data_IF_017677018870
#
_entry.id   IF_017677018870
#
_cell.length_a   1.000
_cell.length_b   1.000
_cell.length_c   1.000
_cell.angle_alpha   90.00
_cell.angle_beta   90.00
_cell.angle_gamma   90.00
#
_symmetry.space_group_name_H-M   'P 1'
#
loop_
_entity.id
_entity.type
_entity.pdbx_description
1 polymer ?
#
# COMPACT_ATOMS: atom_id res chain seq x y z
N UNK A 1 10.20 6.42 -14.78
CA UNK A 1 9.13 6.56 -14.20
C UNK A 1 9.63 7.10 -12.45
N UNK A 2 9.04 8.15 -11.96
CA UNK A 2 9.50 8.53 -10.72
C UNK A 2 8.34 7.46 -9.80
N UNK A 3 9.15 6.65 -9.17
CA UNK A 3 8.10 5.37 -7.89
C UNK A 3 9.26 5.96 -6.51
N UNK A 4 8.29 5.68 -5.43
CA UNK A 4 9.11 5.39 -4.16
C UNK A 4 8.77 4.24 -3.46
N UNK A 5 8.93 3.43 -2.69
CA UNK A 5 9.06 2.51 -1.89
C UNK A 5 8.03 2.85 -0.34
N UNK A 6 7.93 1.61 0.07
CA UNK A 6 6.96 1.53 1.54
C UNK A 6 8.28 1.00 1.69
N UNK A 7 8.76 1.98 3.67
CA UNK A 7 9.44 1.39 4.62
C UNK A 7 9.07 1.26 5.99
N UNK A 8 9.78 0.55 6.66
CA UNK A 8 9.12 0.33 7.97
C UNK A 8 10.23 0.50 8.85
N UNK A 9 10.27 1.71 9.34
CA UNK A 9 11.43 2.13 9.95
C UNK A 9 11.43 1.28 11.25
N UNK A 10 12.47 1.59 12.28
CA UNK A 10 13.47 0.36 13.44
C UNK A 10 12.52 0.93 14.47
N UNK A 11 11.50 1.88 14.77
CA UNK A 11 10.34 2.26 15.92
C UNK A 11 9.00 1.15 15.21
N UNK A 12 9.51 0.32 14.09
CA UNK A 12 7.65 -0.19 13.62
C UNK A 12 7.23 1.36 12.73
N UNK A 13 7.56 1.72 12.78
CA UNK A 13 6.59 3.23 11.57
C UNK A 13 6.74 2.83 10.51
N UNK A 14 5.29 2.41 9.64
CA UNK A 14 5.05 2.10 8.25
C UNK A 14 4.99 3.64 7.95
N UNK A 15 5.80 3.92 6.50
CA UNK A 15 6.15 5.42 6.01
C UNK A 15 5.40 4.73 4.79
N UNK A 16 4.26 5.62 4.23
CA UNK A 16 4.05 4.95 2.82
C UNK A 16 4.15 6.39 2.16
N UNK A 17 5.02 6.20 0.99
CA UNK A 17 5.30 7.87 0.52
C UNK A 17 4.02 8.55 -0.31
N UNK A 18 4.46 9.98 -0.67
CA UNK A 18 3.29 10.53 -1.28
C UNK A 18 2.60 10.53 -3.26
N UNK A 19 4.59 10.20 -3.61
CA UNK A 19 4.11 9.70 -4.80
C UNK A 19 4.07 7.89 -4.80
N UNK A 20 3.37 7.56 -6.15
CA UNK A 20 3.01 6.24 -6.53
C UNK A 20 3.94 5.22 -6.22
N UNK A 21 3.03 4.29 -5.42
CA UNK A 21 4.44 3.43 -4.94
C UNK A 21 4.10 2.50 -5.41
N UNK A 22 5.70 1.62 -6.60
CA UNK A 22 5.46 0.79 -7.11
C UNK A 22 7.37 0.14 -6.77
N UNK A 23 7.09 -1.16 -6.49
CA UNK A 23 8.00 -2.15 -5.58
C UNK A 23 8.18 -3.30 -6.29
N UNK A 24 9.67 -3.82 -6.60
CA UNK A 24 9.98 -4.43 -7.29
C UNK A 24 9.95 -5.68 -6.21
N UNK A 25 10.05 -7.57 -6.31
CA UNK A 25 9.72 -7.85 -5.64
C UNK A 25 10.79 -8.46 -4.63
N UNK A 26 11.90 -7.80 -4.99
CA UNK A 26 13.20 -7.99 -3.58
C UNK A 26 12.96 -6.63 -2.65
N UNK A 27 12.67 -5.31 -3.32
CA UNK A 27 12.05 -4.40 -2.54
C UNK A 27 10.83 -4.86 -1.59
N UNK A 28 9.62 -5.49 -1.90
CA UNK A 28 8.73 -6.16 -1.25
C UNK A 28 9.17 -6.99 -0.25
N UNK A 29 10.65 -7.78 0.08
CA UNK A 29 11.17 -9.21 0.21
C UNK A 29 11.92 -8.33 1.42
N UNK A 30 12.70 -7.28 1.02
CA UNK A 30 13.08 -6.30 2.18
C UNK A 30 12.23 -5.78 2.88
N UNK A 31 10.80 -5.10 2.34
CA UNK A 31 9.53 -4.58 2.99
C UNK A 31 9.42 -5.42 4.51
N UNK A 32 9.59 -6.92 4.25
CA UNK A 32 8.24 -7.84 5.36
C UNK A 32 9.43 -9.18 5.87
N UNK A 33 11.03 -8.60 5.41
CA UNK A 33 12.00 -9.14 6.23
C UNK A 33 11.75 -10.93 5.69
N UNK A 34 11.56 -11.24 4.34
CA UNK A 34 11.38 -12.56 3.28
C UNK A 34 12.13 -12.61 2.20
N UNK A 35 12.10 -13.55 1.97
CA UNK A 35 12.81 -13.80 0.50
C UNK A 35 12.68 -13.46 -0.38
N UNK A 36 12.94 -13.03 -1.11
CA UNK A 36 12.47 -13.11 -2.67
C UNK A 36 11.68 -13.85 -3.65
N UNK A 37 12.25 -15.18 -3.38
CA UNK A 37 11.57 -16.46 -4.39
C UNK A 37 9.93 -16.37 -3.36
N UNK A 38 9.94 -16.36 -1.99
CA UNK A 38 8.43 -16.60 -1.45
C UNK A 38 8.06 -15.53 -1.81
N UNK A 39 8.12 -14.29 -2.06
CA UNK A 39 7.67 -13.25 -2.85
C UNK A 39 6.87 -13.40 -3.96
N UNK A 40 7.83 -14.08 -5.13
CA UNK A 40 7.71 -14.48 -6.29
C UNK A 40 6.09 -15.84 -6.20
N UNK A 41 6.70 -16.47 -5.12
CA UNK A 41 6.08 -17.29 -5.12
C UNK A 41 4.38 -17.47 -5.06
N UNK A 42 4.35 -16.34 -4.15
CA UNK A 42 2.58 -15.70 -3.63
C UNK A 42 2.31 -14.99 -4.92
N UNK A 43 2.95 -13.92 -5.78
CA UNK A 43 2.34 -13.32 -6.65
C UNK A 43 2.42 -14.01 -7.93
N UNK A 44 2.57 -15.59 -7.76
CA UNK A 44 2.25 -16.53 -9.34
C UNK A 44 1.22 -17.09 -8.71
N UNK A 45 0.88 -17.21 -7.07
CA UNK A 45 -0.11 -17.83 -6.98
C UNK A 45 -1.62 -17.02 -6.84
N UNK A 46 -1.60 -15.66 -6.43
CA UNK A 46 -2.07 -14.22 -6.63
C UNK A 46 -3.08 -14.07 -8.33
N UNK A 47 -1.88 -14.38 -8.84
CA UNK A 47 -2.20 -14.15 -10.56
C UNK A 47 -2.76 -15.48 -11.11
N UNK A 48 -2.41 -16.97 -10.71
CA UNK A 48 -3.17 -17.93 -10.94
C UNK A 48 -4.54 -18.11 -10.12
N UNK A 49 -4.69 -17.32 -9.05
CA UNK A 49 -6.29 -17.99 -8.10
C UNK A 49 -7.30 -16.95 -9.03
N UNK A 50 -6.50 -15.96 -10.17
CA UNK A 50 -7.43 -14.93 -10.29
C UNK A 50 -7.66 -14.23 -9.48
N UNK A 51 -7.06 -13.62 -8.43
CA UNK A 51 -7.48 -12.36 -7.09
C UNK A 51 -6.77 -10.96 -7.17
N UNK A 52 -6.10 -11.15 -8.37
CA UNK A 52 -5.65 -9.72 -9.17
C UNK A 52 -5.33 -9.96 -10.57
N UNK A 53 -5.90 -8.63 -11.26
CA UNK A 53 -5.29 -8.88 -12.50
C UNK A 53 -4.07 -8.18 -12.89
N UNK A 54 -3.35 -8.96 -13.59
CA UNK A 54 -1.71 -8.14 -14.31
C UNK A 54 -1.31 -6.60 -14.37
N UNK A 55 -2.49 -6.73 -15.33
CA UNK A 55 -2.59 -5.25 -15.68
C UNK A 55 -2.90 -4.38 -14.85
N UNK A 56 -3.65 -4.52 -13.55
CA UNK A 56 -4.08 -3.37 -13.11
C UNK A 56 -2.40 -2.91 -12.05
N UNK A 57 -2.22 -4.32 -11.59
CA UNK A 57 -1.36 -4.42 -10.53
C UNK A 57 0.43 -4.59 -10.98
N UNK A 58 0.44 -4.77 -12.02
CA UNK A 58 2.07 -4.93 -12.34
C UNK A 58 2.53 -4.20 -13.53
N UNK A 59 3.50 -3.34 -12.89
CA UNK A 59 4.25 -3.01 -14.77
C UNK A 59 5.63 -3.23 -14.87
N UNK A 60 6.14 -3.40 -15.63
CA UNK A 60 7.47 -3.69 -16.55
C UNK A 60 8.40 -2.76 -16.68
N UNK A 61 9.55 -2.28 -15.77
CA UNK A 61 9.91 -1.55 -16.17
C UNK A 61 11.81 -1.62 -16.78
N UNK A 62 11.60 -0.87 -18.12
CA UNK A 62 12.75 -1.52 -18.99
C UNK A 62 14.32 -1.05 -18.67
N UNK A 63 15.25 -1.26 -18.65
CA UNK A 63 16.53 -0.41 -18.61
C UNK A 63 17.79 -1.49 -19.25
N UNK A 64 18.86 -0.83 -19.97
CA UNK A 64 19.82 -1.04 -20.58
C UNK A 64 20.38 -2.75 -20.22
N UNK A 65 20.16 -3.08 -18.96
CA UNK A 65 20.21 -4.52 -18.82
C UNK A 65 19.36 -5.29 -18.63
N UNK A 66 17.77 -5.08 -18.84
CA UNK A 66 17.18 -6.03 -18.52
C UNK A 66 15.32 -5.63 -18.58
N UNK A 67 14.66 -6.27 -17.54
CA UNK A 67 13.69 -5.58 -17.11
C UNK A 67 13.37 -6.49 -16.02
N UNK A 68 12.56 -5.22 -14.79
CA UNK A 68 12.01 -5.36 -13.64
C UNK A 68 10.48 -5.42 -13.51
N UNK A 69 9.86 -6.26 -13.20
CA UNK A 69 8.47 -6.17 -12.35
C UNK A 69 8.24 -5.21 -11.45
N UNK A 70 7.25 -4.33 -11.17
CA UNK A 70 7.27 -3.44 -9.78
C UNK A 70 5.16 -3.54 -9.83
N UNK A 71 5.16 -3.65 -8.45
CA UNK A 71 4.23 -4.30 -8.04
C UNK A 71 3.50 -2.83 -7.56
N UNK A 72 1.97 -2.65 -7.32
CA UNK A 72 1.77 -1.43 -6.82
C UNK A 72 0.87 -1.74 -5.43
N UNK A 73 0.59 -1.03 -4.42
CA UNK A 73 0.22 -0.86 -3.45
C UNK A 73 -0.85 -2.20 -3.02
N UNK A 74 -1.81 -2.13 -3.97
CA UNK A 74 -2.55 -3.65 -3.57
C UNK A 74 -1.97 -4.80 -3.72
N UNK A 75 -1.24 -5.30 -4.43
CA UNK A 75 -0.91 -6.56 -4.49
C UNK A 75 -0.10 -6.49 -3.44
N UNK A 76 1.11 -5.41 -3.13
CA UNK A 76 1.79 -5.47 -1.45
C UNK A 76 0.54 -5.33 -0.26
N UNK A 77 0.10 -5.60 -0.22
CA UNK A 77 -1.35 -5.51 0.33
C UNK A 77 -1.93 -7.13 0.99
N UNK A 78 -2.21 -7.32 -0.19
CA UNK A 78 -2.55 -8.79 -0.38
C UNK A 78 -1.32 -9.93 0.25
N UNK A 79 -0.11 -9.72 -0.65
CA UNK A 79 1.02 -10.36 -0.15
C UNK A 79 1.12 -10.21 1.59
N UNK A 80 1.01 -9.24 2.21
CA UNK A 80 1.34 -8.89 3.34
C UNK A 80 0.22 -9.81 4.55
N UNK A 81 -0.91 -10.16 3.96
CA UNK A 81 -1.68 -11.30 4.49
C UNK A 81 -1.32 -12.68 4.72
N UNK A 82 -0.39 -12.69 3.45
CA UNK A 82 0.24 -14.47 3.45
C UNK A 82 1.70 -14.65 3.68
N UNK A 83 2.45 -13.10 3.84
CA UNK A 83 3.41 -13.68 5.08
C UNK A 83 3.26 -13.63 6.57
N UNK A 84 3.45 -14.79 7.05
CA UNK A 84 3.76 -14.57 8.58
C UNK A 84 5.52 -14.00 8.94
N UNK A 85 5.74 -12.58 9.26
CA UNK A 85 6.75 -12.23 9.74
C UNK A 85 6.54 -10.95 10.80
N UNK A 86 7.19 -10.46 11.59
CA UNK A 86 6.68 -9.05 11.96
C UNK A 86 6.70 -8.02 11.67
N UNK A 87 7.20 -8.04 10.33
CA UNK A 87 7.02 -6.87 9.23
C UNK A 87 5.90 -6.84 8.86
N UNK A 88 5.50 -7.90 8.39
CA UNK A 88 4.26 -8.33 7.51
C UNK A 88 2.56 -7.95 8.59
N UNK A 89 3.09 -8.56 10.31
CA UNK A 89 2.52 -7.92 10.71
C UNK A 89 2.00 -6.50 11.73
N UNK A 90 2.85 -5.73 11.46
CA UNK A 90 3.25 -4.18 11.56
C UNK A 90 2.67 -3.74 10.53
N UNK A 91 2.67 -3.72 9.19
CA UNK A 91 2.03 -3.50 7.55
C UNK A 91 0.54 -3.81 8.06
N UNK A 92 0.28 -5.27 8.33
CA UNK A 92 -1.52 -5.27 8.72
C UNK A 92 -1.88 -4.61 9.24
N UNK A 93 -1.52 -4.43 10.91
CA UNK A 93 -1.89 -3.57 11.77
C UNK A 93 -1.98 -2.13 11.34
N UNK A 94 -1.28 -1.50 10.51
CA UNK A 94 -1.05 -0.01 10.58
C UNK A 94 -1.78 -0.04 9.16
N UNK A 95 -2.08 -0.84 8.04
CA UNK A 95 -3.10 -0.55 7.24
C UNK A 95 -4.69 -0.93 8.02
N UNK A 96 -4.88 -1.92 8.60
CA UNK A 96 -6.12 -1.86 9.47
C UNK A 96 -6.68 -0.43 10.15
N UNK A 97 -5.70 -0.20 10.88
CA UNK A 97 -5.62 1.19 11.62
C UNK A 97 -5.93 2.53 11.12
N UNK A 98 -5.27 2.46 9.83
CA UNK A 98 -5.72 3.54 8.27
C UNK A 98 -7.03 3.42 8.23
N UNK A 99 -7.59 2.64 7.80
CA UNK A 99 -9.14 2.39 7.24
C UNK A 99 -9.84 2.46 8.13
N UNK A 100 -9.65 2.12 9.29
CA UNK A 100 -10.28 2.18 10.47
C UNK A 100 -10.54 3.64 11.34
N UNK A 101 -9.39 4.47 11.07
CA UNK A 101 -9.40 5.95 11.34
C UNK A 101 -10.44 6.55 10.69
N UNK A 102 -11.95 6.83 11.79
CA UNK A 102 -12.56 7.54 11.48
C UNK A 102 -12.07 9.00 11.65
N UNK A 103 -12.32 9.70 10.15
CA UNK A 103 -12.16 10.95 9.55
C UNK A 103 -13.34 11.53 10.48
N UNK A 104 -13.10 12.39 11.51
CA UNK A 104 -13.72 13.32 12.25
C UNK A 104 -14.22 14.29 11.40
N UNK A 105 -14.88 14.38 10.38
CA UNK A 105 -15.24 15.54 9.82
C UNK A 105 -16.49 16.11 10.78
N UNK A 106 -15.69 17.22 10.96
CA UNK A 106 -16.18 18.65 12.04
C UNK A 106 -17.94 18.43 10.81
N UNK A 107 -18.96 18.37 11.78
CA UNK A 107 -20.06 18.85 11.43
C UNK A 107 -19.71 20.09 11.07
N UNK A 108 -19.83 20.83 9.52
CA UNK A 108 -20.18 21.82 9.46
C UNK A 108 -21.68 22.34 10.03
N UNK A 109 -21.38 23.53 10.99
CA UNK A 109 -22.80 23.64 12.10
C UNK A 109 -23.16 25.07 11.25
N UNK A 110 -23.57 25.28 10.46
CA UNK A 110 -24.32 25.97 9.89
C UNK A 110 -25.65 26.84 10.45
N UNK A 111 -25.11 27.53 11.12
CA UNK A 111 -26.15 28.49 11.90
C UNK A 111 -26.91 29.62 11.45
N UNK A 112 -28.11 29.28 10.91
CA UNK A 112 -29.04 30.52 10.13
C UNK A 112 -29.53 31.22 11.30
N UNK A 113 -28.79 32.58 11.73
CA UNK A 113 -29.49 33.50 12.22
C UNK A 113 -30.86 33.92 11.73
N UNK A 114 -31.55 33.70 12.31
CA UNK A 114 -33.18 33.62 11.65
C UNK A 114 -33.51 35.04 12.49
N UNK A 115 -32.84 36.02 12.77
CA UNK A 115 -33.07 37.43 13.12
C UNK A 115 -32.75 38.41 12.69
N UNK A 116 -33.27 39.16 11.45
CA UNK A 116 -34.69 39.82 11.30
C UNK A 116 -34.74 41.13 10.09
N UNK A 117 -35.33 41.25 9.27
CA UNK A 117 -35.45 42.25 8.45
C UNK A 117 -36.40 43.13 9.47
N UNK A 118 -35.20 44.92 10.02
CA UNK A 118 -36.18 45.69 9.87
C UNK A 118 -35.18 46.88 9.45
N UNK A 119 -36.86 47.58 8.33
CA UNK A 119 -36.32 48.97 7.46
C UNK A 119 -35.81 49.93 8.47
#
# INVERSE_FOLDING_TARGET
MKREIITIGENGKVHIPTAPVWMSACEIASLFGVFSGKVNSHIKSVFKEGLLREDEVMQTLLFKGGAVDLYNIEMIMMLSFRFVSPHAQLFRKWAIRKLTQKKSTTPLLVCYNKDGWYS
#
